data_IF_274194381806
#
_entry.id   IF_274194381806
#
_cell.length_a   1.000
_cell.length_b   1.000
_cell.length_c   1.000
_cell.angle_alpha   90.00
_cell.angle_beta   90.00
_cell.angle_gamma   90.00
#
_symmetry.space_group_name_H-M   'P 1'
#
loop_
_entity.id
_entity.type
_entity.pdbx_description
1 polymer ?
#
# COMPACT_ATOMS: atom_id res chain seq x y z
N UNK A 1 2.68 -5.37 0.01
CA UNK A 1 2.71 -3.56 -0.19
C UNK A 1 3.29 -2.68 -1.57
N UNK A 2 5.18 -3.32 -1.68
CA UNK A 2 5.45 -2.23 -2.72
C UNK A 2 4.34 -3.06 -3.40
N UNK A 3 4.32 -4.06 -4.30
CA UNK A 3 4.13 -4.18 -5.78
C UNK A 3 2.61 -3.72 -6.25
N UNK A 4 2.02 -3.49 -5.29
CA UNK A 4 0.22 -2.69 -4.96
C UNK A 4 0.19 -1.40 -5.61
N UNK A 5 1.68 -0.72 -4.54
CA UNK A 5 1.69 0.86 -5.25
C UNK A 5 2.98 0.46 -6.56
N UNK A 6 2.45 0.01 -7.50
CA UNK A 6 3.13 -0.23 -8.97
C UNK A 6 2.39 1.27 -9.56
N UNK A 7 1.54 1.22 -9.32
CA UNK A 7 0.85 2.54 -10.09
C UNK A 7 0.88 3.76 -9.85
N UNK A 8 1.41 4.13 -8.92
CA UNK A 8 1.50 5.42 -8.48
C UNK A 8 3.41 5.37 -8.07
N UNK A 9 4.23 4.43 -7.92
CA UNK A 9 5.46 4.54 -7.88
C UNK A 9 5.34 5.05 -5.83
N UNK A 10 6.36 3.70 -5.27
CA UNK A 10 6.47 4.68 -3.83
C UNK A 10 7.43 5.79 -3.69
N UNK A 11 7.25 7.23 -3.91
CA UNK A 11 7.83 8.33 -3.15
C UNK A 11 8.55 8.15 -2.21
N UNK A 12 8.47 7.17 -1.66
CA UNK A 12 8.46 6.98 0.00
C UNK A 12 9.60 6.35 0.25
N UNK A 13 10.28 6.26 1.38
CA UNK A 13 11.43 5.55 2.03
C UNK A 13 11.15 4.00 2.35
N UNK A 14 11.66 3.44 1.68
CA UNK A 14 11.17 1.60 1.37
C UNK A 14 12.58 1.05 1.98
N UNK A 15 12.36 0.38 3.38
CA UNK A 15 13.35 -0.84 3.75
C UNK A 15 12.86 -1.74 4.59
N UNK A 16 12.87 -2.98 3.77
CA UNK A 16 12.69 -3.65 4.15
C UNK A 16 12.62 -5.14 5.32
N UNK A 17 13.92 -4.43 6.13
CA UNK A 17 14.25 -4.88 7.53
C UNK A 17 15.43 -3.58 7.69
N UNK A 18 15.16 -3.03 8.59
CA UNK A 18 16.02 -2.18 9.31
C UNK A 18 17.15 -3.05 10.28
N UNK A 19 18.58 -2.44 9.95
CA UNK A 19 19.41 -3.11 10.74
C UNK A 19 19.44 -2.13 12.27
N UNK A 20 19.42 -3.07 13.47
CA UNK A 20 19.56 -2.37 14.50
C UNK A 20 20.18 -1.23 15.15
N UNK A 21 21.15 -0.85 13.65
CA UNK A 21 22.16 0.28 14.37
C UNK A 21 21.53 1.68 13.70
N UNK A 22 20.37 1.58 12.46
CA UNK A 22 19.46 2.63 12.51
C UNK A 22 18.72 2.57 12.90
N UNK A 23 17.79 2.24 13.98
CA UNK A 23 16.77 2.60 14.64
C UNK A 23 16.48 4.15 15.08
N UNK A 24 17.10 4.74 14.71
CA UNK A 24 16.63 6.10 14.92
C UNK A 24 15.97 6.83 13.57
N UNK A 25 15.80 6.26 12.16
CA UNK A 25 15.46 6.35 10.88
C UNK A 25 13.94 6.59 11.45
N UNK A 26 13.52 5.65 12.66
CA UNK A 26 11.84 5.62 12.56
C UNK A 26 11.29 6.80 13.17
N UNK A 27 12.52 7.68 13.68
CA UNK A 27 11.73 9.15 14.36
C UNK A 27 12.26 10.15 13.32
N UNK A 28 12.43 9.48 12.15
CA UNK A 28 12.08 10.97 11.28
C UNK A 28 11.02 11.19 10.35
N UNK A 29 10.81 12.48 9.96
CA UNK A 29 9.69 13.51 9.63
C UNK A 29 9.15 12.76 7.99
N UNK A 30 9.85 12.00 7.51
CA UNK A 30 9.77 11.94 5.90
C UNK A 30 8.57 9.98 5.93
N UNK A 31 7.60 10.47 4.89
CA UNK A 31 7.16 9.17 5.35
C UNK A 31 7.49 8.12 4.64
N UNK A 32 7.84 6.94 5.17
CA UNK A 32 8.58 5.50 5.33
C UNK A 32 7.71 4.44 5.33
N UNK A 33 8.16 3.24 4.52
CA UNK A 33 7.52 1.85 4.85
C UNK A 33 9.01 0.99 5.27
N UNK A 34 8.95 0.78 6.44
CA UNK A 34 10.22 0.03 7.01
C UNK A 34 9.74 -1.30 7.74
N UNK A 35 10.52 -2.67 7.46
CA UNK A 35 10.09 -3.74 8.42
C UNK A 35 10.96 -3.77 9.62
N UNK A 36 10.60 -3.71 10.70
CA UNK A 36 11.39 -3.54 12.13
C UNK A 36 11.02 -5.69 12.66
N UNK A 37 12.13 -6.13 12.93
CA UNK A 37 12.37 -7.29 13.97
C UNK A 37 11.75 -6.94 15.38
N UNK A 38 10.41 -8.31 15.79
CA UNK A 38 9.66 -7.90 17.05
C UNK A 38 10.43 -7.79 18.03
N UNK A 39 12.00 -7.91 18.00
CA UNK A 39 12.99 -7.38 19.02
C UNK A 39 13.16 -6.27 20.08
N UNK A 40 12.75 -5.43 18.62
CA UNK A 40 12.78 -3.85 18.87
C UNK A 40 11.29 -3.33 19.03
N UNK A 41 10.31 -4.82 19.24
CA UNK A 41 8.88 -3.67 19.91
C UNK A 41 8.88 -2.75 20.89
N UNK A 42 9.41 -2.32 21.67
CA UNK A 42 9.55 -1.65 22.77
C UNK A 42 9.89 -0.57 22.28
N UNK A 43 10.78 -0.19 21.67
CA UNK A 43 11.39 1.13 20.60
C UNK A 43 10.45 1.44 19.59
N UNK A 44 9.72 0.53 18.93
CA UNK A 44 8.68 1.03 18.25
C UNK A 44 7.06 1.62 18.91
N UNK A 45 6.74 0.97 19.61
CA UNK A 45 5.83 1.37 20.75
C UNK A 45 6.37 2.83 21.25
N UNK A 46 7.22 3.48 21.14
CA UNK A 46 7.14 4.85 21.67
C UNK A 46 7.26 6.34 20.26
N UNK A 47 6.71 5.45 19.77
CA UNK A 47 7.00 6.32 18.21
C UNK A 47 5.06 6.81 18.10
N UNK A 48 4.96 8.09 18.28
CA UNK A 48 3.61 8.47 18.29
C UNK A 48 2.90 8.77 16.96
N UNK A 49 3.72 9.09 16.23
CA UNK A 49 2.65 9.30 14.61
C UNK A 49 3.40 8.56 13.43
N UNK A 50 3.51 6.93 14.12
CA UNK A 50 3.96 5.87 13.33
C UNK A 50 2.94 4.84 13.32
N UNK A 51 1.77 4.26 11.88
CA UNK A 51 1.07 3.25 12.29
C UNK A 51 2.12 2.20 12.09
N UNK A 52 1.75 1.42 13.39
CA UNK A 52 2.47 0.14 13.28
C UNK A 52 1.53 -1.17 12.78
N UNK A 53 2.19 -1.87 12.10
CA UNK A 53 1.60 -3.62 11.58
C UNK A 53 2.19 -4.38 12.65
N UNK A 54 1.61 -5.16 13.24
CA UNK A 54 2.08 -6.13 13.86
C UNK A 54 1.61 -7.40 13.21
N UNK A 55 2.40 -8.28 12.60
CA UNK A 55 2.18 -9.45 11.83
C UNK A 55 2.46 -10.76 12.76
N UNK A 56 2.85 -10.71 13.70
CA UNK A 56 2.83 -11.81 14.66
C UNK A 56 1.56 -11.58 15.80
N UNK A 57 1.35 -10.83 15.55
CA UNK A 57 0.04 -10.73 16.75
C UNK A 57 -1.33 -10.22 15.67
N UNK A 58 -1.25 -10.05 14.19
CA UNK A 58 -2.13 -9.67 13.59
C UNK A 58 -2.89 -8.34 13.61
N UNK A 59 -2.18 -7.07 14.56
CA UNK A 59 -3.14 -6.33 14.82
C UNK A 59 -2.12 -4.75 13.56
N UNK A 60 -3.06 -4.16 14.13
CA UNK A 60 -2.82 -2.67 13.25
C UNK A 60 -2.76 -1.70 14.30
N UNK A 61 -1.70 -1.20 15.49
CA UNK A 61 -2.04 0.14 15.73
C UNK A 61 -1.73 1.17 15.08
N UNK A 62 -2.97 2.56 15.34
CA UNK A 62 -3.04 3.91 14.38
C UNK A 62 -3.17 4.96 15.36
N UNK A 63 -2.05 5.41 15.99
CA UNK A 63 -2.12 6.62 17.24
C UNK A 63 -2.88 7.39 16.35
N UNK A 64 -2.92 8.39 17.49
CA UNK A 64 -4.43 9.28 17.77
C UNK A 64 -4.40 10.45 16.90
N UNK A 65 -3.21 10.57 16.51
CA UNK A 65 -2.30 11.88 15.77
C UNK A 65 -2.97 11.51 14.24
N UNK A 66 -2.68 10.43 13.84
CA UNK A 66 -2.93 9.96 12.93
C UNK A 66 -4.13 9.80 12.30
N UNK A 67 -4.59 10.34 10.91
CA UNK A 67 -6.05 10.20 10.44
C UNK A 67 -6.08 9.47 9.12
N UNK A 68 -6.70 7.96 9.43
CA UNK A 68 -6.88 7.44 8.34
C UNK A 68 -8.28 7.50 7.63
N UNK A 69 -7.96 8.52 6.31
CA UNK A 69 -9.19 8.30 5.62
C UNK A 69 -9.65 7.22 4.89
N UNK A 70 -10.72 7.01 4.97
CA UNK A 70 -12.10 5.48 4.67
C UNK A 70 -12.03 5.48 3.01
N UNK A 71 -11.56 4.49 2.51
CA UNK A 71 -11.99 4.08 0.92
C UNK A 71 -13.56 4.14 1.55
N UNK A 72 -13.81 5.01 0.25
CA UNK A 72 -15.56 5.68 -0.20
C UNK A 72 -16.12 4.34 -0.31
N UNK A 73 -17.56 4.72 0.10
CA UNK A 73 -18.22 3.16 -0.41
C UNK A 73 -19.19 3.29 -1.46
N UNK A 74 -19.14 2.19 -2.68
CA UNK A 74 -19.42 0.82 -2.33
C UNK A 74 -17.89 0.33 -2.46
N UNK A 75 -17.00 1.05 -2.47
CA UNK A 75 -15.58 0.74 -3.09
C UNK A 75 -14.81 0.40 -1.86
N UNK A 76 -15.37 0.02 -0.57
CA UNK A 76 -14.60 -0.51 0.51
C UNK A 76 -15.33 -1.66 0.63
N UNK A 77 -16.79 -1.68 0.76
CA UNK A 77 -17.19 -3.05 0.67
C UNK A 77 -17.16 -3.88 -0.52
N UNK A 78 -17.07 -3.56 -1.63
CA UNK A 78 -16.56 -4.39 -2.91
C UNK A 78 -15.10 -4.91 -2.36
N UNK A 79 -14.15 -4.30 -2.54
CA UNK A 79 -12.55 -4.87 -2.37
C UNK A 79 -12.82 -5.58 -1.18
N UNK A 80 -13.09 -5.44 0.08
CA UNK A 80 -13.48 -6.46 1.08
C UNK A 80 -14.07 -7.46 1.19
N UNK A 81 -15.06 -7.66 0.20
CA UNK A 81 -15.91 -9.37 -0.54
C UNK A 81 -14.50 -9.69 -1.16
N UNK A 82 -14.32 -9.05 -2.43
CA UNK A 82 -13.49 -9.71 -2.79
C UNK A 82 -12.05 -10.47 -2.30
N UNK A 83 -11.79 -9.44 -1.12
CA UNK A 83 -10.40 -10.65 -0.89
C UNK A 83 -10.49 -11.21 -0.20
N UNK A 84 -11.77 -11.29 1.00
CA UNK A 84 -12.15 -12.31 1.84
C UNK A 84 -12.48 -13.56 0.94
N UNK A 85 -13.12 -13.67 -0.46
CA UNK A 85 -13.12 -14.81 -1.47
C UNK A 85 -11.89 -15.24 -1.56
N UNK A 86 -10.72 -14.62 -1.66
CA UNK A 86 -9.20 -14.83 -2.03
C UNK A 86 -8.71 -15.50 -0.41
N UNK A 87 -8.80 -15.70 0.45
CA UNK A 87 -8.25 -15.28 1.46
C UNK A 87 -9.02 -16.93 2.70
N UNK A 88 -9.69 -17.40 1.71
CA UNK A 88 -10.03 -19.26 1.88
C UNK A 88 -8.58 -19.86 1.66
N UNK A 89 -8.10 -20.73 2.65
CA UNK A 89 -7.08 -21.81 2.78
C UNK A 89 -7.27 -22.70 1.90
N UNK A 90 -6.71 -22.51 0.70
CA UNK A 90 -6.57 -24.03 -0.17
C UNK A 90 -5.57 -24.64 0.83
N UNK A 91 -6.29 -26.30 0.75
CA UNK A 91 -5.13 -27.76 0.98
C UNK A 91 -4.04 -27.58 0.29
N UNK A 92 -2.76 -26.96 0.49
CA UNK A 92 -1.73 -27.23 0.38
C UNK A 92 -1.08 -28.22 0.10
N UNK A 93 -1.01 -29.52 -0.41
CA UNK A 93 0.12 -30.72 -0.60
C UNK A 93 1.79 -29.92 -0.16
N UNK A 94 2.06 -30.99 0.88
CA UNK A 94 3.36 -30.42 1.61
C UNK A 94 4.15 -30.39 1.07
N UNK A 95 4.81 -30.55 -0.34
CA UNK A 95 5.84 -30.60 -1.10
C UNK A 95 6.04 -30.19 -2.34
N UNK A 96 6.21 -28.48 -2.19
CA UNK A 96 6.95 -28.07 -3.45
C UNK A 96 7.73 -26.38 -2.71
N UNK A 97 9.09 -27.00 -2.46
CA UNK A 97 10.03 -25.70 -2.57
C UNK A 97 9.87 -25.59 -3.98
N UNK A 98 9.47 -24.73 -5.02
CA UNK A 98 9.46 -24.15 -6.08
C UNK A 98 9.40 -22.30 -6.41
N UNK A 99 10.63 -22.04 -6.47
CA UNK A 99 10.90 -20.62 -7.01
C UNK A 99 9.53 -19.92 -7.51
N UNK A 100 9.44 -19.17 -7.17
CA UNK A 100 8.68 -17.56 -7.68
C UNK A 100 7.86 -17.69 -8.70
N UNK A 101 7.20 -18.15 -9.14
CA UNK A 101 5.71 -17.80 -9.98
C UNK A 101 4.63 -17.26 -8.92
N UNK A 102 4.44 -16.04 -9.31
CA UNK A 102 3.33 -15.71 -8.28
C UNK A 102 2.20 -16.80 -8.24
N UNK A 103 1.71 -16.95 -7.88
CA UNK A 103 0.50 -18.32 -6.74
C UNK A 103 -0.53 -17.18 -8.03
N UNK A 104 -1.39 -18.16 -8.25
CA UNK A 104 -3.13 -17.56 -8.77
C UNK A 104 -3.51 -16.63 -8.34
N UNK A 105 -3.48 -17.02 -6.99
CA UNK A 105 -4.37 -16.05 -5.58
C UNK A 105 -2.86 -14.69 -5.53
N UNK A 106 -1.59 -14.75 -6.13
CA UNK A 106 -1.22 -12.92 -6.01
C UNK A 106 -1.42 -12.33 -7.39
N UNK A 107 -2.30 -12.95 -8.20
CA UNK A 107 -2.04 -12.39 -9.36
C UNK A 107 -3.87 -11.92 -9.27
N UNK A 108 -4.71 -12.85 -8.77
CA UNK A 108 -6.12 -12.30 -8.09
C UNK A 108 -5.94 -10.51 -6.76
N UNK A 109 -5.18 -10.98 -6.10
CA UNK A 109 -5.19 -10.20 -5.13
C UNK A 109 -4.95 -8.82 -6.24
N UNK A 110 -3.49 -8.84 -6.44
CA UNK A 110 -2.80 -8.05 -7.46
C UNK A 110 -4.49 -7.29 -8.12
N UNK A 111 -5.07 -7.77 -9.03
CA UNK A 111 -6.18 -7.53 -10.49
C UNK A 111 -7.12 -7.05 -9.22
N UNK A 112 -7.39 -7.54 -7.95
CA UNK A 112 -8.78 -6.29 -6.86
C UNK A 112 -8.19 -5.16 -6.63
N UNK A 113 -7.00 -4.83 -5.97
CA UNK A 113 -6.17 -3.87 -5.89
C UNK A 113 -6.31 -2.76 -6.97
N UNK A 114 -5.78 -3.79 -8.39
CA UNK A 114 -6.08 -3.09 -9.71
C UNK A 114 -7.06 -2.36 -10.24
N UNK A 115 -8.31 -3.07 -9.74
CA UNK A 115 -9.71 -2.46 -10.23
C UNK A 115 -9.80 -1.21 -9.23
N UNK A 116 -9.85 -1.66 -7.41
CA UNK A 116 -10.05 -0.48 -6.98
C UNK A 116 -8.72 1.14 -7.20
N UNK A 117 -7.69 0.51 -7.68
CA UNK A 117 -7.65 1.97 -7.95
C UNK A 117 -7.92 2.68 -9.36
N UNK A 118 -8.42 1.74 -10.42
CA UNK A 118 -8.99 2.55 -11.57
C UNK A 118 -10.25 2.95 -11.24
N UNK A 119 -11.19 2.78 -10.59
CA UNK A 119 -12.44 3.54 -9.87
C UNK A 119 -12.18 4.51 -9.05
N UNK A 120 -10.93 4.23 -8.04
CA UNK A 120 -10.75 5.93 -7.34
C UNK A 120 -10.29 7.12 -8.24
N UNK A 121 -9.75 6.45 -9.41
CA UNK A 121 -9.09 7.39 -9.87
C UNK A 121 -10.04 7.48 -11.42
N UNK A 122 -11.53 7.01 -11.34
CA UNK A 122 -12.07 7.16 -12.51
C UNK A 122 -12.62 8.79 -12.58
N UNK A 123 -12.57 9.48 -13.75
CA UNK A 123 -12.82 10.76 -14.10
C UNK A 123 -11.57 11.17 -13.78
N UNK A 124 -9.91 10.52 -13.48
CA UNK A 124 -8.72 11.76 -13.53
C UNK A 124 -8.85 12.39 -14.65
N UNK A 125 -8.84 11.97 -15.83
CA UNK A 125 -9.10 12.02 -17.66
C UNK A 125 -9.46 13.28 -17.82
N UNK A 126 -11.05 13.87 -17.08
CA UNK A 126 -11.75 15.22 -16.72
C UNK A 126 -10.99 16.29 -16.44
N UNK A 127 -9.65 16.28 -15.33
CA UNK A 127 -9.18 17.00 -15.11
C UNK A 127 -7.66 17.17 -15.98
N UNK A 128 -7.61 16.66 -17.04
CA UNK A 128 -6.63 17.27 -17.83
C UNK A 128 -7.14 17.89 -18.89
N UNK A 129 -6.12 19.06 -18.85
CA UNK A 129 -6.26 20.29 -19.88
C UNK A 129 -5.24 19.57 -21.29
N UNK A 130 -5.61 20.03 -22.25
CA UNK A 130 -4.68 19.84 -23.45
C UNK A 130 -4.71 20.95 -24.31
N UNK A 131 -3.20 21.55 -24.00
CA UNK A 131 -3.50 22.74 -25.03
C UNK A 131 -2.41 22.95 -26.07
N UNK A 132 -2.74 23.20 -26.83
CA UNK A 132 -2.65 22.69 -28.40
C UNK A 132 -1.49 23.84 -29.15
N UNK A 133 -1.49 25.42 -28.43
CA UNK A 133 -0.43 26.21 -29.54
C UNK A 133 0.47 26.42 -29.24
N UNK A 134 1.03 25.28 -29.03
CA UNK A 134 2.87 24.72 -29.11
C UNK A 134 2.71 23.89 -30.06
N UNK A 135 3.64 23.61 -30.83
CA UNK A 135 4.20 22.26 -31.72
C UNK A 135 3.83 20.88 -31.28
N UNK A 136 4.39 20.59 -29.96
CA UNK A 136 4.14 19.94 -29.33
C UNK A 136 2.75 19.88 -28.01
N UNK A 137 1.53 19.20 -27.82
CA UNK A 137 0.80 19.35 -27.32
C UNK A 137 1.18 19.28 -25.70
N UNK A 138 0.94 19.93 -24.80
CA UNK A 138 1.16 20.10 -23.21
C UNK A 138 -0.08 19.81 -22.79
N UNK A 139 -0.08 18.92 -21.68
CA UNK A 139 -0.62 18.21 -20.95
C UNK A 139 -0.48 18.48 -19.61
N UNK A 140 -1.54 19.65 -19.15
CA UNK A 140 -1.48 20.40 -17.59
C UNK A 140 -2.90 19.19 -16.85
N UNK A 141 -2.55 19.33 -15.51
CA UNK A 141 -3.82 18.90 -14.47
C UNK A 141 -4.30 19.99 -13.85
N UNK A 142 -5.59 19.73 -14.17
CA UNK A 142 -6.50 21.39 -13.65
C UNK A 142 -6.85 21.08 -11.81
N UNK A 143 -5.70 21.57 -11.19
CA UNK A 143 -6.02 21.09 -9.61
C UNK A 143 -7.48 21.73 -8.97
N UNK A 144 -8.79 22.36 -9.83
CA UNK A 144 -9.57 22.85 -8.47
C UNK A 144 -10.79 21.96 -9.53
N UNK A 145 -10.82 21.14 -8.48
CA UNK A 145 -12.28 20.14 -8.48
C UNK A 145 -12.15 18.93 -6.83
#
# INVERSE_FOLDING_TARGET
LPALMLFFGCSFTYVPILPAQLLEVLSTPTPFIIGVHSIFQSETQELLDVVIADLDGGTVNVPECVHISLLPEPLLQQTREALSMLARPHPVPDHAVTAALPSSQDKEIRAVFLRLFAQLLQGYRWCLHIIRIHPEPVIRFHKVR
#
